data_IF_731489943000
#
_entry.id   IF_731489943000
#
_cell.length_a   1.000
_cell.length_b   1.000
_cell.length_c   1.000
_cell.angle_alpha   90.00
_cell.angle_beta   90.00
_cell.angle_gamma   90.00
#
_symmetry.space_group_name_H-M   'P 1'
#
loop_
_entity.id
_entity.type
_entity.pdbx_description
1 polymer ?
#
# COMPACT_ATOMS: atom_id res chain seq x y z
N UNK A 1 -2.63 -8.89 10.50
CA UNK A 1 -3.58 -9.11 9.79
C UNK A 1 -3.88 -10.40 10.61
N UNK A 2 -3.36 -11.43 11.38
CA UNK A 2 -3.72 -12.30 12.61
C UNK A 2 -5.03 -12.06 13.18
N UNK A 3 -4.61 -10.78 13.83
CA UNK A 3 -5.57 -9.62 14.96
C UNK A 3 -7.18 -9.69 14.32
N UNK A 4 -6.89 -9.27 12.93
CA UNK A 4 -7.93 -8.67 12.27
C UNK A 4 -8.72 -9.77 11.73
N UNK A 5 -8.56 -10.99 11.42
CA UNK A 5 -8.59 -12.49 11.18
C UNK A 5 -9.86 -13.05 12.10
N UNK A 6 -9.08 -12.52 13.53
CA UNK A 6 -9.55 -13.14 14.41
C UNK A 6 -10.85 -12.14 15.42
N UNK A 7 -11.49 -11.59 14.83
CA UNK A 7 -12.69 -10.41 14.58
C UNK A 7 -13.90 -11.05 13.61
N UNK A 8 -14.35 -12.05 14.17
CA UNK A 8 -15.17 -12.54 13.43
C UNK A 8 -16.47 -11.59 13.75
N UNK A 9 -16.52 -10.82 14.03
CA UNK A 9 -18.09 -9.81 14.34
C UNK A 9 -17.76 -8.45 13.74
N UNK A 10 -16.51 -8.22 12.81
CA UNK A 10 -16.56 -7.33 11.99
C UNK A 10 -15.84 -7.45 10.53
N UNK A 11 -16.64 -6.22 9.48
CA UNK A 11 -15.72 -6.35 8.45
C UNK A 11 -14.29 -5.70 8.32
N UNK A 12 -13.85 -6.24 8.26
CA UNK A 12 -11.86 -5.80 8.35
C UNK A 12 -11.68 -5.78 7.71
N UNK A 13 -10.77 -4.22 7.44
CA UNK A 13 -9.79 -4.22 6.17
C UNK A 13 -8.49 -3.69 6.76
N UNK A 14 -7.38 -3.91 5.86
CA UNK A 14 -5.58 -3.21 6.54
C UNK A 14 -5.18 -2.73 5.43
N UNK A 15 -4.96 -1.41 4.99
CA UNK A 15 -4.06 -1.44 4.20
C UNK A 15 -2.62 -0.85 4.74
N UNK A 16 -1.62 -1.75 4.10
CA UNK A 16 -0.46 -0.64 4.76
C UNK A 16 0.34 0.22 3.34
N UNK A 17 1.10 1.33 3.39
CA UNK A 17 1.18 2.10 2.52
C UNK A 17 2.70 2.69 3.22
N UNK A 18 4.05 2.76 2.83
CA UNK A 18 5.14 3.91 3.25
C UNK A 18 5.27 5.09 2.68
N UNK A 19 5.56 5.92 3.73
CA UNK A 19 5.51 7.54 3.17
C UNK A 19 6.46 7.41 2.52
N UNK A 20 7.46 7.05 2.60
CA UNK A 20 8.86 7.10 1.58
C UNK A 20 9.52 5.66 1.37
N UNK A 21 10.60 5.45 0.71
CA UNK A 21 11.68 4.32 0.85
C UNK A 21 13.04 4.95 1.66
N UNK A 22 14.32 4.28 0.64
CA UNK A 22 15.56 4.76 1.31
C UNK A 22 16.68 3.90 0.40
N UNK A 23 17.37 4.93 0.89
CA UNK A 23 18.29 4.84 0.17
C UNK A 23 19.72 3.96 0.86
N UNK A 24 20.31 2.85 0.43
CA UNK A 24 21.40 1.71 1.22
C UNK A 24 22.72 1.97 0.58
N UNK A 25 23.12 2.97 0.24
CA UNK A 25 24.36 3.12 -0.32
C UNK A 25 24.73 3.43 -1.95
N UNK A 26 23.42 3.50 -2.47
CA UNK A 26 23.46 3.63 -4.21
C UNK A 26 24.17 4.80 -4.41
N UNK A 27 25.25 4.78 -5.19
CA UNK A 27 25.54 5.86 -5.73
C UNK A 27 26.22 6.96 -4.76
N UNK A 28 26.48 6.43 -3.00
CA UNK A 28 27.36 6.73 -2.36
C UNK A 28 25.83 7.49 -1.27
N UNK A 29 24.71 7.54 -1.62
CA UNK A 29 24.01 8.24 -0.88
C UNK A 29 22.93 7.27 -0.06
N UNK A 30 22.23 7.53 1.21
CA UNK A 30 22.22 6.88 2.28
C UNK A 30 21.02 7.58 3.02
N UNK A 31 20.45 6.46 3.39
CA UNK A 31 19.01 7.70 4.13
C UNK A 31 18.19 8.32 3.30
N UNK A 32 16.93 8.76 3.46
CA UNK A 32 15.99 9.42 2.99
C UNK A 32 15.98 11.09 3.02
N UNK A 33 15.16 11.92 2.33
CA UNK A 33 15.13 12.66 2.14
C UNK A 33 15.45 14.30 1.02
N UNK A 34 16.29 13.36 0.16
CA UNK A 34 16.81 13.76 -1.17
C UNK A 34 15.33 14.62 -1.79
N UNK A 35 15.45 16.23 -2.30
CA UNK A 35 14.51 16.40 -2.76
C UNK A 35 13.98 15.91 -3.54
N UNK A 36 12.79 15.78 -3.94
CA UNK A 36 11.59 14.96 -4.33
C UNK A 36 12.29 15.00 -6.32
N UNK A 37 12.43 16.19 -6.72
CA UNK A 37 12.85 16.40 -8.17
C UNK A 37 14.14 15.63 -8.52
N UNK A 38 14.83 15.34 -7.80
CA UNK A 38 16.12 14.58 -7.93
C UNK A 38 16.30 13.22 -7.16
N UNK A 39 15.41 12.99 -6.17
CA UNK A 39 15.48 11.55 -5.58
C UNK A 39 15.42 10.47 -6.09
N UNK A 40 16.24 9.31 -5.65
CA UNK A 40 16.42 8.16 -6.45
C UNK A 40 15.00 7.05 -6.60
N UNK A 41 14.98 6.25 -7.43
CA UNK A 41 13.47 5.50 -7.24
C UNK A 41 13.51 4.79 -5.59
N UNK A 42 14.66 4.26 -5.18
CA UNK A 42 15.05 3.90 -4.05
C UNK A 42 14.43 4.80 -2.55
N UNK A 43 13.89 5.60 -2.88
CA UNK A 43 12.86 6.76 -1.80
C UNK A 43 12.06 7.07 -2.38
N UNK A 44 11.47 6.86 -3.70
CA UNK A 44 9.92 7.09 -4.02
C UNK A 44 9.56 5.77 -4.34
N UNK A 45 9.84 4.76 -5.18
CA UNK A 45 8.51 3.93 -5.22
C UNK A 45 8.60 2.92 -4.06
N UNK A 46 7.81 3.01 -3.16
CA UNK A 46 7.17 2.04 -2.04
C UNK A 46 6.30 0.87 -1.83
N UNK A 47 6.41 0.45 -0.97
CA UNK A 47 5.46 -0.84 -1.04
C UNK A 47 4.00 -0.86 -0.92
N UNK A 48 3.03 -0.95 -1.24
CA UNK A 48 1.31 -0.82 -0.91
C UNK A 48 0.90 -2.30 -0.66
N UNK A 49 0.39 -2.63 0.47
CA UNK A 49 -0.67 -3.82 0.27
C UNK A 49 -1.97 -3.45 1.13
N UNK A 50 -2.80 -4.33 0.57
CA UNK A 50 -4.67 -4.35 1.16
C UNK A 50 -4.74 -5.39 1.64
N UNK A 51 -5.59 -6.05 2.40
CA UNK A 51 -6.04 -6.99 3.09
C UNK A 51 -7.39 -6.75 3.36
N UNK A 52 -7.96 -7.83 3.37
CA UNK A 52 -9.93 -7.63 3.43
C UNK A 52 -10.05 -8.59 4.22
N UNK A 53 -11.21 -8.75 5.15
CA UNK A 53 -11.79 -10.13 5.62
C UNK A 53 -12.57 -10.46 4.42
N UNK A 54 -13.45 -12.18 4.67
CA UNK A 54 -13.84 -12.39 3.22
C UNK A 54 -15.39 -11.92 3.68
N UNK A 55 -15.54 -11.31 4.90
CA UNK A 55 -17.24 -10.79 4.95
C UNK A 55 -17.31 -9.20 4.43
N UNK A 56 -15.65 -8.57 5.12
CA UNK A 56 -15.74 -6.70 4.64
C UNK A 56 -15.92 -6.67 2.44
N UNK A 57 -14.85 -8.03 1.60
CA UNK A 57 -15.43 -8.31 0.45
C UNK A 57 -16.36 -8.48 -0.13
N UNK A 58 -17.02 -9.15 0.49
CA UNK A 58 -18.59 -9.45 0.40
C UNK A 58 -19.61 -8.21 0.55
N UNK A 59 -19.51 -7.56 1.59
CA UNK A 59 -20.74 -6.62 1.85
C UNK A 59 -19.98 -5.14 1.16
N UNK A 60 -18.96 -5.25 1.00
CA UNK A 60 -18.85 -4.54 -0.25
C UNK A 60 -18.69 -4.14 -1.53
N UNK A 61 -19.05 -5.42 -1.82
CA UNK A 61 -19.33 -5.88 -3.18
C UNK A 61 -17.95 -5.58 -4.02
N UNK A 62 -16.66 -6.24 -3.58
CA UNK A 62 -15.12 -6.09 -3.98
C UNK A 62 -15.43 -7.14 -4.75
N UNK A 63 -14.88 -7.08 -6.08
CA UNK A 63 -14.32 -7.96 -7.35
C UNK A 63 -12.70 -8.10 -7.02
N UNK A 64 -12.62 -9.01 -6.09
CA UNK A 64 -11.18 -9.13 -5.80
C UNK A 64 -9.66 -9.78 -6.93
N UNK A 65 -10.75 -10.38 -8.21
CA UNK A 65 -10.45 -10.35 -9.59
C UNK A 65 -9.68 -8.88 -10.11
N UNK A 66 -10.79 -8.19 -10.02
CA UNK A 66 -10.60 -6.81 -10.91
C UNK A 66 -9.13 -6.10 -9.64
N UNK A 67 -9.56 -6.33 -8.41
CA UNK A 67 -8.08 -5.30 -7.65
C UNK A 67 -7.00 -5.84 -7.54
N UNK A 68 -6.84 -7.50 -8.00
CA UNK A 68 -5.65 -7.96 -8.46
C UNK A 68 -4.81 -7.81 -9.28
N UNK A 69 -5.89 -7.44 -10.56
CA UNK A 69 -4.98 -6.82 -11.98
C UNK A 69 -5.13 -5.82 -11.54
N UNK A 70 -5.89 -4.53 -10.80
CA UNK A 70 -5.35 -3.25 -10.37
C UNK A 70 -4.37 -2.91 -10.05
N UNK A 71 -3.32 -4.04 -8.85
CA UNK A 71 -2.82 -3.57 -7.95
C UNK A 71 -1.41 -3.72 -8.74
N UNK A 72 -1.13 -4.63 -10.08
CA UNK A 72 -0.23 -4.82 -10.79
C UNK A 72 -0.13 -3.57 -11.38
N UNK A 73 -0.77 -2.44 -10.98
CA UNK A 73 -0.93 -1.09 -12.25
C UNK A 73 -0.38 -0.32 -11.59
N UNK A 74 -0.05 1.30 -12.09
CA UNK A 74 1.00 2.45 -11.51
C UNK A 74 -0.43 2.84 -10.50
N UNK A 75 -0.04 3.48 -9.52
CA UNK A 75 -0.70 4.07 -8.42
C UNK A 75 0.34 4.85 -7.59
N UNK A 76 -0.44 6.21 -6.50
CA UNK A 76 0.58 6.74 -5.85
C UNK A 76 -0.12 6.85 -4.72
N UNK A 77 0.40 7.72 -3.97
CA UNK A 77 -0.42 8.13 -2.73
C UNK A 77 -1.50 9.17 -2.43
N UNK A 78 -2.19 9.92 -3.84
CA UNK A 78 -3.21 10.56 -4.54
C UNK A 78 -4.02 9.19 -4.06
N UNK A 79 -4.15 8.40 -4.41
CA UNK A 79 -5.06 7.31 -4.38
C UNK A 79 -5.58 7.05 -2.85
N UNK A 80 -5.14 6.99 -2.18
CA UNK A 80 -5.10 7.30 -0.61
C UNK A 80 -6.25 7.74 -0.13
N UNK A 81 -6.59 8.91 0.18
CA UNK A 81 -7.61 9.62 -0.05
C UNK A 81 -8.87 9.02 -0.43
N UNK A 82 -9.12 9.09 -1.59
CA UNK A 82 -10.31 8.40 -2.10
C UNK A 82 -10.50 7.05 -1.95
N UNK A 83 -10.06 6.47 -1.35
CA UNK A 83 -9.71 4.83 -1.04
C UNK A 83 -10.59 4.65 0.37
N UNK A 84 -10.04 6.09 1.35
CA UNK A 84 -10.98 5.62 2.84
C UNK A 84 -12.10 6.14 2.67
#
# INVERSE_FOLDING_TARGET
IHTLRGLQDYDTAMIYLSDHGESLGEKGLYLHGVPYAIAPKEQTHVPMVMWFSPEFARDRGLDETCLRHRAGQYTDQDALFPSV
#
